data_IF_888268591223
#
_entry.id   IF_888268591223
#
_cell.length_a   1.000
_cell.length_b   1.000
_cell.length_c   1.000
_cell.angle_alpha   90.00
_cell.angle_beta   90.00
_cell.angle_gamma   90.00
#
_symmetry.space_group_name_H-M   'P 1'
#
loop_
_entity.id
_entity.type
_entity.pdbx_description
1 polymer ?
#
# COMPACT_ATOMS: atom_id res chain seq x y z
N UNK A 1 -3.79 -18.04 -42.60
CA UNK A 1 -3.14 -18.15 -41.75
C UNK A 1 -3.77 -17.60 -40.40
N UNK A 2 -3.51 -18.18 -39.63
CA UNK A 2 -4.09 -18.07 -37.84
C UNK A 2 -3.43 -17.24 -37.23
N UNK A 3 -4.76 -16.37 -36.56
CA UNK A 3 -4.13 -15.17 -36.15
C UNK A 3 -3.36 -15.84 -34.66
N UNK A 4 -2.02 -14.90 -34.75
CA UNK A 4 -1.34 -14.97 -33.73
C UNK A 4 -2.11 -14.89 -31.88
N UNK A 5 -2.53 -15.87 -30.99
CA UNK A 5 -2.68 -15.81 -30.02
C UNK A 5 -2.75 -14.13 -29.20
N UNK A 6 -3.41 -13.44 -28.86
CA UNK A 6 -2.77 -12.60 -27.48
C UNK A 6 -1.87 -12.39 -26.49
N UNK A 7 -1.21 -11.62 -26.84
CA UNK A 7 -0.10 -11.40 -25.64
C UNK A 7 -0.69 -11.01 -23.90
N UNK A 8 -0.03 -11.86 -23.40
CA UNK A 8 -1.20 -12.06 -21.79
C UNK A 8 -0.03 -11.53 -20.88
N UNK A 9 -0.20 -10.24 -20.19
CA UNK A 9 0.65 -10.02 -18.65
C UNK A 9 0.80 -11.01 -17.58
N UNK A 10 1.89 -11.29 -17.35
CA UNK A 10 1.95 -12.45 -16.21
C UNK A 10 1.47 -12.02 -14.97
N UNK A 11 0.27 -12.44 -14.26
CA UNK A 11 -0.36 -11.57 -13.24
C UNK A 11 0.72 -12.34 -11.85
N UNK A 12 1.23 -11.47 -10.69
CA UNK A 12 1.77 -11.90 -9.84
C UNK A 12 0.75 -11.78 -8.64
N UNK A 13 0.50 -13.10 -7.78
CA UNK A 13 0.00 -12.76 -6.55
C UNK A 13 0.63 -12.35 -5.26
N UNK A 14 -0.14 -11.68 -4.53
CA UNK A 14 0.66 -11.63 -3.33
C UNK A 14 1.23 -12.51 -2.39
N UNK A 15 1.47 -13.26 -2.63
CA UNK A 15 2.78 -14.76 -2.57
C UNK A 15 3.27 -15.26 -3.07
N UNK A 16 3.44 -14.87 -4.40
CA UNK A 16 3.90 -14.68 -5.35
C UNK A 16 5.36 -13.57 -5.08
N UNK A 17 5.00 -12.04 -4.65
CA UNK A 17 5.39 -10.91 -4.91
C UNK A 17 5.98 -11.39 -3.08
N UNK A 18 5.78 -11.88 -2.31
CA UNK A 18 6.55 -12.36 -0.78
C UNK A 18 7.38 -13.16 -0.97
N UNK A 19 7.54 -14.19 -2.14
CA UNK A 19 8.61 -14.83 -2.26
C UNK A 19 9.34 -14.61 -3.27
N UNK A 20 9.26 -13.43 -3.60
CA UNK A 20 10.44 -12.78 -4.82
C UNK A 20 10.98 -11.62 -3.58
N UNK A 21 10.51 -11.34 -2.75
CA UNK A 21 11.40 -10.71 -1.66
C UNK A 21 12.27 -11.70 -0.77
N UNK A 22 11.44 -12.84 -0.41
CA UNK A 22 12.65 -14.06 0.35
C UNK A 22 13.61 -14.54 -0.32
N UNK A 23 13.37 -14.87 -1.79
CA UNK A 23 14.49 -15.48 -2.47
C UNK A 23 15.59 -14.02 -2.88
N UNK A 24 14.97 -13.24 -2.75
CA UNK A 24 15.98 -11.99 -2.89
C UNK A 24 16.30 -11.54 -4.13
N UNK A 25 15.22 -11.90 -5.12
CA UNK A 25 15.19 -11.58 -6.57
C UNK A 25 14.35 -9.97 -6.54
N UNK A 26 13.67 -9.60 -5.74
CA UNK A 26 13.65 -8.04 -5.28
C UNK A 26 14.12 -8.12 -3.89
N UNK A 27 15.36 -7.11 -4.06
CA UNK A 27 16.62 -6.74 -2.76
C UNK A 27 15.29 -6.28 -1.58
N UNK A 28 16.14 -6.58 -0.43
CA UNK A 28 15.13 -5.74 0.84
C UNK A 28 15.05 -4.85 0.81
N UNK A 29 15.91 -3.60 0.55
CA UNK A 29 15.68 -2.32 0.37
C UNK A 29 15.00 -2.24 -1.06
N UNK A 30 14.63 -2.71 -1.97
CA UNK A 30 13.67 -2.66 -2.99
C UNK A 30 12.05 -1.60 -2.49
N UNK A 31 11.68 -0.71 -3.46
CA UNK A 31 10.18 0.04 -2.84
C UNK A 31 9.44 -0.07 -4.28
N UNK A 32 8.66 -1.43 -4.28
CA UNK A 32 7.78 -2.00 -5.14
C UNK A 32 6.61 -1.97 -4.50
N UNK A 33 5.62 -1.95 -4.95
CA UNK A 33 4.31 -2.49 -5.12
C UNK A 33 3.95 -3.27 -5.81
N UNK A 34 2.47 -4.39 -5.13
CA UNK A 34 1.99 -5.17 -5.88
C UNK A 34 0.67 -4.74 -6.68
N UNK A 35 -0.23 -3.54 -7.83
CA UNK A 35 -0.99 -3.78 -7.88
C UNK A 35 -1.47 -4.08 -9.05
N UNK A 36 -2.65 -4.90 -9.00
CA UNK A 36 -3.47 -5.74 -9.86
C UNK A 36 -2.81 -6.83 -10.54
N UNK A 37 -1.55 -7.39 -9.82
CA UNK A 37 -0.59 -8.28 -10.28
C UNK A 37 0.38 -7.76 -10.73
N UNK A 38 0.50 -6.27 -10.93
CA UNK A 38 1.88 -5.67 -11.90
C UNK A 38 2.47 -5.48 -10.12
N UNK A 39 4.14 -4.94 -10.77
CA UNK A 39 4.74 -5.06 -9.94
C UNK A 39 5.38 -3.50 -10.32
N UNK A 40 5.21 -2.78 -9.64
CA UNK A 40 5.35 -1.28 -9.98
C UNK A 40 6.23 -0.28 -8.93
N UNK A 41 7.27 0.09 -9.61
CA UNK A 41 8.35 0.99 -8.67
C UNK A 41 7.64 2.17 -8.21
N UNK A 42 8.26 1.98 -6.62
CA UNK A 42 7.70 3.04 -5.88
C UNK A 42 8.96 4.19 -5.31
N UNK A 43 7.91 5.52 -6.85
CA UNK A 43 9.05 7.16 -6.50
C UNK A 43 9.58 7.07 -5.29
N UNK A 44 10.82 7.75 -5.33
CA UNK A 44 11.64 8.51 -4.03
C UNK A 44 10.92 9.35 -3.52
N UNK A 45 10.61 9.60 -2.46
CA UNK A 45 10.14 10.70 -1.56
C UNK A 45 10.92 11.50 -0.98
N UNK A 46 10.65 12.74 -1.70
CA UNK A 46 11.43 14.24 -0.95
C UNK A 46 10.82 14.78 -0.13
N UNK A 47 11.84 15.47 0.92
CA UNK A 47 11.58 16.11 2.18
C UNK A 47 10.02 16.82 2.27
N UNK A 48 9.29 17.31 1.29
CA UNK A 48 7.88 18.47 1.57
C UNK A 48 6.69 16.83 1.48
N UNK A 49 7.49 15.48 0.75
CA UNK A 49 6.54 14.67 1.18
C UNK A 49 6.73 13.63 2.47
N UNK A 50 7.73 13.81 3.54
CA UNK A 50 8.43 13.07 4.37
C UNK A 50 7.83 14.03 5.35
N UNK A 51 7.71 14.90 5.08
CA UNK A 51 7.31 16.25 6.40
C UNK A 51 6.13 16.00 6.47
N UNK A 52 5.61 16.18 5.49
CA UNK A 52 3.61 15.77 5.41
C UNK A 52 3.67 14.52 6.37
N UNK A 53 4.07 13.63 5.71
CA UNK A 53 3.75 12.20 6.93
C UNK A 53 4.35 12.21 8.26
N UNK A 54 5.27 12.81 8.91
CA UNK A 54 5.99 13.01 9.97
C UNK A 54 4.66 13.72 10.76
N UNK A 55 4.20 14.95 10.21
CA UNK A 55 3.47 16.14 10.39
C UNK A 55 1.83 14.96 11.41
N UNK A 56 1.37 14.15 10.02
CA UNK A 56 0.43 13.70 10.43
C UNK A 56 0.45 12.23 11.22
N UNK A 57 1.28 11.65 11.45
CA UNK A 57 2.00 10.40 12.21
C UNK A 57 1.99 11.25 13.75
N UNK A 58 2.56 12.54 13.73
CA UNK A 58 2.19 13.13 14.88
C UNK A 58 0.99 13.87 15.87
N UNK A 59 0.24 14.59 14.23
CA UNK A 59 -0.86 14.86 14.82
C UNK A 59 -2.23 13.77 15.21
N UNK A 60 -2.04 12.20 14.67
CA UNK A 60 -2.79 11.54 14.99
C UNK A 60 -2.91 10.80 15.74
N UNK A 61 -1.46 10.23 16.24
CA UNK A 61 -1.12 9.13 17.27
C UNK A 61 -1.74 9.94 18.91
N UNK A 62 -1.38 11.25 19.51
CA UNK A 62 -1.73 11.69 20.51
C UNK A 62 -3.70 12.15 20.01
N UNK A 63 -3.85 12.74 19.34
CA UNK A 63 -5.30 12.33 19.05
C UNK A 63 -5.97 11.28 19.12
N UNK A 64 -5.99 10.39 18.75
CA UNK A 64 -6.31 8.88 18.91
C UNK A 64 -6.54 8.24 20.10
N UNK A 65 -5.41 8.75 21.12
CA UNK A 65 -5.30 8.33 22.48
C UNK A 65 -4.87 6.75 22.47
N UNK A 66 -4.80 5.67 21.64
CA UNK A 66 -4.86 4.63 21.53
C UNK A 66 -6.13 3.63 21.16
N UNK A 67 -7.39 4.58 20.86
CA UNK A 67 -7.99 4.07 20.39
C UNK A 67 -8.33 3.33 18.67
N UNK A 68 -7.03 3.86 18.29
CA UNK A 68 -7.11 3.35 17.14
C UNK A 68 -5.23 3.42 16.84
N UNK A 69 -4.35 2.61 15.81
CA UNK A 69 -3.40 2.84 15.27
C UNK A 69 -3.13 3.72 14.27
N UNK A 70 -1.98 4.23 14.56
CA UNK A 70 -1.48 4.83 13.01
C UNK A 70 -0.26 3.99 12.21
N UNK A 71 -0.37 3.96 11.37
CA UNK A 71 0.73 3.19 10.47
C UNK A 71 1.26 4.08 9.32
N UNK A 72 2.11 3.83 9.34
CA UNK A 72 3.15 4.92 7.77
C UNK A 72 3.88 3.98 7.04
N UNK A 73 3.43 4.30 5.46
CA UNK A 73 4.29 3.38 4.87
C UNK A 73 4.15 1.53 5.01
N UNK A 74 3.12 1.23 5.44
CA UNK A 74 3.20 0.17 6.51
C UNK A 74 2.32 -0.85 5.12
N UNK A 75 2.92 -2.45 5.15
CA UNK A 75 2.37 -3.08 4.00
C UNK A 75 0.51 -3.12 4.39
N UNK A 76 0.21 -3.33 3.38
CA UNK A 76 -1.78 -3.02 3.51
C UNK A 76 -1.81 -3.99 2.25
N UNK A 77 -2.58 -5.28 1.99
CA UNK A 77 -3.15 -6.29 1.50
C UNK A 77 -4.24 -6.09 1.05
N UNK A 78 -5.05 -5.63 0.13
CA UNK A 78 -6.14 -5.12 -0.20
C UNK A 78 -6.97 -6.31 -0.89
N UNK A 79 -6.18 -7.52 -1.22
CA UNK A 79 -7.06 -8.43 -1.86
C UNK A 79 -5.29 -9.66 -2.17
N UNK A 80 -6.02 -10.83 -3.06
CA UNK A 80 -4.42 -11.82 -3.45
C UNK A 80 -3.64 -10.89 -4.42
N UNK A 81 -4.11 -9.65 -4.95
CA UNK A 81 -3.15 -9.36 -6.02
C UNK A 81 -2.67 -7.97 -5.80
N UNK A 82 -2.83 -7.10 -4.83
CA UNK A 82 -2.77 -6.13 -4.32
C UNK A 82 -2.23 -5.81 -3.04
N UNK A 83 -0.74 -5.44 -3.05
CA UNK A 83 -0.30 -5.39 -1.79
C UNK A 83 0.39 -3.73 -2.15
N UNK A 84 -0.14 -2.72 -1.15
CA UNK A 84 0.59 -1.16 -1.00
C UNK A 84 0.99 -0.51 -0.09
N UNK A 85 1.73 0.35 -0.16
CA UNK A 85 2.25 0.50 1.37
C UNK A 85 1.65 2.24 0.76
N UNK A 86 0.72 2.38 1.90
CA UNK A 86 -0.59 4.18 2.14
C UNK A 86 0.99 4.76 2.91
N UNK A 87 0.57 5.82 2.60
CA UNK A 87 1.44 7.08 3.12
C UNK A 87 1.19 7.14 5.01
N UNK A 88 -0.22 7.67 5.24
CA UNK A 88 -0.74 7.41 6.23
C UNK A 88 -1.94 6.54 6.27
N UNK A 89 -2.20 5.57 7.40
CA UNK A 89 -3.10 5.04 7.44
C UNK A 89 -3.77 4.56 9.04
N UNK A 90 -4.89 4.69 9.24
CA UNK A 90 -5.64 4.78 10.74
C UNK A 90 -6.32 3.00 10.53
N UNK A 91 -5.85 2.70 11.70
CA UNK A 91 -6.15 0.86 12.10
C UNK A 91 -7.28 0.80 13.01
N UNK A 92 -8.19 -0.37 12.62
CA UNK A 92 -8.28 -0.89 13.86
C UNK A 92 -7.33 -1.63 15.33
N UNK A 93 -7.36 -1.34 16.73
CA UNK A 93 -6.31 -2.07 17.49
C UNK A 93 -6.43 -3.69 17.40
N UNK A 94 -5.64 -4.23 17.41
CA UNK A 94 -5.05 -5.62 17.66
C UNK A 94 -3.75 -5.33 18.61
N UNK A 95 -4.56 -6.63 19.11
CA UNK A 95 -3.39 -7.26 20.63
C UNK A 95 -2.00 -7.95 19.62
N UNK A 96 -2.20 -7.94 18.63
CA UNK A 96 -0.50 -8.81 18.02
C UNK A 96 -0.04 -7.74 17.40
N UNK A 97 -0.89 -6.42 17.48
CA UNK A 97 0.14 -5.29 16.52
C UNK A 97 0.35 -5.63 15.16
N UNK A 98 -0.67 -6.42 14.03
CA UNK A 98 -0.55 -6.77 13.07
C UNK A 98 0.56 -7.38 12.49
N UNK A 99 1.25 -8.15 13.96
CA UNK A 99 2.68 -8.96 13.91
C UNK A 99 2.90 -10.43 13.14
N UNK A 100 1.35 -10.66 12.91
CA UNK A 100 0.96 -12.22 12.60
C UNK A 100 0.34 -12.15 10.70
N UNK A 101 -0.09 -11.17 10.23
CA UNK A 101 -0.60 -10.75 9.18
C UNK A 101 -0.94 -9.56 9.12
N UNK A 102 -0.61 -8.80 7.97
CA UNK A 102 -0.33 -7.11 7.68
C UNK A 102 -2.05 -7.08 7.44
N UNK A 103 -2.28 -6.01 7.75
CA UNK A 103 -3.60 -5.13 7.58
C UNK A 103 -4.83 -5.38 6.36
N UNK A 104 -5.91 -5.70 6.73
CA UNK A 104 -6.84 -5.77 5.08
C UNK A 104 -7.52 -4.80 5.08
N UNK A 105 -8.61 -4.51 4.24
CA UNK A 105 -9.44 -3.27 3.92
C UNK A 105 -10.28 -3.39 5.72
N UNK A 106 -11.21 -4.22 5.51
CA UNK A 106 -11.83 -3.90 7.10
C UNK A 106 -11.13 -3.75 8.23
N UNK A 107 -9.86 -3.64 8.05
CA UNK A 107 -9.20 -3.05 9.53
C UNK A 107 -9.02 -1.79 9.53
N UNK A 108 -9.02 -0.97 8.29
CA UNK A 108 -8.83 0.37 7.86
C UNK A 108 -9.87 1.41 8.29
N UNK A 109 -9.53 2.05 9.29
CA UNK A 109 -10.72 3.52 9.53
C UNK A 109 -10.67 4.29 8.52
N UNK A 110 -9.31 4.86 8.15
CA UNK A 110 -8.84 5.97 7.45
C UNK A 110 -7.39 5.66 6.61
N UNK A 111 -7.67 6.45 5.34
CA UNK A 111 -6.34 6.18 4.50
C UNK A 111 -6.23 7.61 4.19
N UNK A 112 -5.06 7.82 4.54
CA UNK A 112 -4.04 9.43 3.93
C UNK A 112 -2.77 9.14 2.76
N UNK A 113 -3.54 9.46 1.57
CA UNK A 113 -2.15 9.21 0.70
C UNK A 113 -2.15 10.92 0.37
N UNK A 114 -0.76 10.92 0.58
CA UNK A 114 -0.31 12.59 0.45
C UNK A 114 0.42 12.72 -1.16
N UNK A 115 -0.23 13.81 -1.62
CA UNK A 115 -0.10 14.02 -2.76
C UNK A 115 1.37 14.73 -3.43
N UNK A 116 1.81 14.73 -4.07
CA UNK A 116 3.26 14.83 -4.83
C UNK A 116 2.83 15.37 -6.18
N UNK A 117 3.15 16.22 -7.14
CA UNK A 117 2.75 16.25 -8.43
C UNK A 117 3.59 15.14 -9.29
N UNK A 118 4.88 14.63 -9.18
CA UNK A 118 5.65 12.98 -9.74
C UNK A 118 4.62 12.32 -9.19
N UNK A 119 3.95 11.83 -8.72
CA UNK A 119 3.07 10.49 -8.06
C UNK A 119 1.71 10.21 -8.81
N UNK A 120 1.43 10.98 -9.31
CA UNK A 120 -0.05 11.49 -10.41
C UNK A 120 -0.42 9.57 -10.83
N UNK A 121 0.61 9.27 -11.81
CA UNK A 121 0.09 7.94 -12.08
C UNK A 121 -0.33 6.79 -11.30
N UNK A 122 0.09 6.53 -10.25
CA UNK A 122 -0.41 5.56 -9.12
C UNK A 122 -0.98 5.79 -8.62
N UNK A 123 -1.21 7.12 -7.90
CA UNK A 123 -2.98 7.54 -7.55
C UNK A 123 -3.93 7.02 -8.13
N UNK A 124 -3.64 7.68 -9.46
CA UNK A 124 -5.18 7.37 -9.92
C UNK A 124 -5.02 5.42 -10.12
N UNK A 125 -4.14 4.99 -10.15
CA UNK A 125 -4.42 3.93 -10.51
C UNK A 125 -5.23 2.69 -8.98
N UNK A 126 -4.72 3.68 -7.93
CA UNK A 126 -4.58 3.08 -6.31
C UNK A 126 -6.28 3.44 -6.01
N UNK A 127 -6.44 4.83 -5.98
CA UNK A 127 -7.59 5.66 -5.42
C UNK A 127 -8.64 4.49 -6.00
N UNK A 128 -9.28 4.27 -7.53
CA UNK A 128 -10.22 3.03 -7.00
C UNK A 128 -10.45 2.08 -6.48
N UNK A 129 -9.64 1.50 -6.24
CA UNK A 129 -8.87 0.30 -5.54
C UNK A 129 -9.55 -0.01 -3.99
N UNK A 130 -8.97 1.39 -3.58
CA UNK A 130 -9.13 1.73 -2.04
C UNK A 130 -10.81 2.01 -1.88
N UNK A 131 -11.59 2.39 -3.12
CA UNK A 131 -13.02 2.27 -2.99
C UNK A 131 -13.80 1.72 -3.24
N UNK A 132 -13.04 0.81 -4.09
CA UNK A 132 -13.68 -0.67 -4.38
C UNK A 132 -13.61 -1.20 -2.71
N UNK A 133 -13.08 -1.49 -2.46
CA UNK A 133 -12.58 -2.14 -0.67
C UNK A 133 -13.45 -1.58 0.33
N UNK A 134 -13.96 -0.51 -0.08
CA UNK A 134 -15.18 0.34 0.64
C UNK A 134 -13.79 1.15 1.97
N UNK A 135 -13.15 2.02 1.92
CA UNK A 135 -11.59 2.37 2.27
C UNK A 135 -11.98 3.75 2.25
N UNK A 136 -12.42 4.19 3.25
CA UNK A 136 -12.56 5.83 3.69
C UNK A 136 -11.23 6.55 3.16
N UNK A 137 -10.90 7.19 2.35
CA UNK A 137 -9.77 7.98 1.95
C UNK A 137 -10.02 9.30 2.13
N UNK A 138 -8.80 10.17 2.12
CA UNK A 138 -8.88 11.84 2.44
C UNK A 138 -7.58 12.00 1.42
#
# INVERSE_FOLDING_TARGET
>A
MSTPAPTRRHSFSVADFHRLGETGVLAPDSRVELIEGDLIDMAPTGSPHGGMVLYLNNLLVPALGGRALVGTQNPLALDEQTEVYPDVFVLKPRADWYRTAHPRPQDILLLIEVADSTILSDRRRKLPLYARHGIAEV
#
